data_IF_049880121594
#
_entry.id   IF_049880121594
#
_cell.length_a   1.000
_cell.length_b   1.000
_cell.length_c   1.000
_cell.angle_alpha   90.00
_cell.angle_beta   90.00
_cell.angle_gamma   90.00
#
_symmetry.space_group_name_H-M   'P 1'
#
loop_
_entity.id
_entity.type
_entity.pdbx_description
1 polymer ?
#
# COMPACT_ATOMS: atom_id res chain seq x y z
N UNK A 1 -11.07 9.61 26.06
CA UNK A 1 -9.58 9.43 27.00
C UNK A 1 -9.36 8.15 27.13
N UNK A 2 -10.62 7.32 27.88
CA UNK A 2 -10.41 6.33 28.06
C UNK A 2 -10.66 4.62 26.97
N UNK A 3 -11.42 5.51 26.37
CA UNK A 3 -11.53 4.38 24.87
C UNK A 3 -10.38 3.86 24.23
N UNK A 4 -9.21 5.21 23.95
CA UNK A 4 -7.94 4.70 23.40
C UNK A 4 -7.44 4.28 24.23
N UNK A 5 -7.41 4.00 25.55
CA UNK A 5 -6.64 3.20 26.65
C UNK A 5 -7.17 2.14 26.49
N UNK A 6 -8.69 1.61 26.04
CA UNK A 6 -8.84 0.19 25.61
C UNK A 6 -8.40 -0.63 24.67
N UNK A 7 -8.57 0.82 23.67
CA UNK A 7 -7.91 0.47 21.64
C UNK A 7 -6.34 -0.16 22.19
N UNK A 8 -5.60 0.54 22.84
CA UNK A 8 -3.96 0.24 23.30
C UNK A 8 -4.08 -1.20 24.01
N UNK A 9 -4.80 -1.75 24.81
CA UNK A 9 -4.95 -3.14 25.21
C UNK A 9 -5.74 -4.32 24.60
N UNK A 10 -5.97 -3.73 23.25
CA UNK A 10 -6.50 -4.80 22.37
C UNK A 10 -5.55 -5.48 21.90
N UNK A 11 -4.82 -6.85 21.88
CA UNK A 11 -3.95 -6.88 20.79
C UNK A 11 -3.53 -6.88 19.14
N UNK A 12 -5.05 -6.71 18.62
CA UNK A 12 -5.14 -6.75 16.94
C UNK A 12 -4.83 -4.97 16.45
N UNK A 13 -4.77 -4.41 18.18
CA UNK A 13 -4.33 -2.79 17.40
C UNK A 13 -3.19 -2.40 18.42
N UNK A 14 -2.59 -3.30 18.98
CA UNK A 14 -1.13 -3.14 19.27
C UNK A 14 -0.09 -2.22 18.44
N UNK A 15 0.15 -3.10 17.64
CA UNK A 15 1.09 -2.73 16.39
C UNK A 15 0.59 -2.81 14.73
N UNK A 16 1.03 -1.85 14.10
CA UNK A 16 0.36 -1.32 13.10
C UNK A 16 0.38 -2.67 12.27
N UNK A 17 1.38 -3.09 11.65
CA UNK A 17 1.31 -4.50 10.79
C UNK A 17 0.01 -5.35 11.12
N UNK A 18 -0.28 -5.40 12.47
CA UNK A 18 -1.32 -6.83 12.62
C UNK A 18 -2.88 -6.75 12.15
N UNK A 19 -3.12 -4.95 12.07
CA UNK A 19 -4.64 -4.98 11.82
C UNK A 19 -4.60 -4.61 9.80
N UNK A 20 -3.28 -4.04 9.48
CA UNK A 20 -2.74 -4.00 7.99
C UNK A 20 -2.94 -5.70 7.31
N UNK A 21 -2.10 -6.36 8.13
CA UNK A 21 -1.75 -7.33 7.23
C UNK A 21 -2.94 -7.93 7.47
N UNK A 22 -4.08 -8.36 8.29
CA UNK A 22 -5.56 -9.02 7.97
C UNK A 22 -6.34 -8.80 7.28
N UNK A 23 -6.31 -7.22 7.08
CA UNK A 23 -6.91 -6.66 6.02
C UNK A 23 -6.44 -6.93 4.48
N UNK A 24 -4.95 -6.89 3.89
CA UNK A 24 -4.47 -7.12 3.23
C UNK A 24 -4.51 -8.41 2.39
N UNK A 25 -4.44 -9.54 3.56
CA UNK A 25 -4.85 -10.63 2.99
C UNK A 25 -6.20 -11.50 2.88
N UNK A 26 -7.10 -10.97 3.75
CA UNK A 26 -8.63 -10.91 3.44
C UNK A 26 -8.53 -9.94 2.38
N UNK A 27 -8.50 -9.38 2.18
CA UNK A 27 -8.77 -8.72 0.37
C UNK A 27 -7.94 -9.34 -0.48
N UNK A 28 -7.06 -10.16 -0.47
CA UNK A 28 -6.50 -10.93 -1.19
C UNK A 28 -7.45 -12.06 -1.73
N UNK A 29 -7.49 -13.00 -0.84
CA UNK A 29 -9.14 -14.13 -0.89
C UNK A 29 -10.26 -14.10 -1.23
N UNK A 30 -10.87 -12.24 -0.62
CA UNK A 30 -11.88 -11.79 -1.17
C UNK A 30 -11.29 -11.87 -2.99
N UNK A 31 -11.17 -11.23 -2.70
CA UNK A 31 -10.57 -10.62 -4.50
C UNK A 31 -10.08 -11.54 -5.51
N UNK A 32 -9.53 -12.35 -5.29
CA UNK A 32 -9.19 -14.09 -6.08
C UNK A 32 -10.23 -14.73 -6.04
N UNK A 33 -11.31 -14.86 -5.29
CA UNK A 33 -12.67 -15.29 -5.09
C UNK A 33 -13.40 -14.80 -6.26
N UNK A 34 -13.55 -13.26 -6.12
CA UNK A 34 -14.54 -12.58 -6.79
C UNK A 34 -14.04 -12.48 -8.81
N UNK A 35 -12.78 -12.66 -8.58
CA UNK A 35 -12.01 -12.00 -9.68
C UNK A 35 -12.89 -13.46 -10.32
N UNK A 36 -12.17 -14.85 -9.79
CA UNK A 36 -12.57 -16.20 -10.45
C UNK A 36 -14.23 -16.19 -11.07
N UNK A 37 -14.99 -15.50 -10.34
CA UNK A 37 -16.42 -15.93 -10.40
C UNK A 37 -17.10 -14.92 -11.76
N UNK A 38 -16.34 -13.16 -12.12
CA UNK A 38 -16.16 -12.41 -12.74
C UNK A 38 -15.56 -13.17 -14.50
N UNK A 39 -14.45 -13.59 -13.74
CA UNK A 39 -13.50 -14.38 -15.00
C UNK A 39 -14.44 -15.39 -15.88
N UNK A 40 -14.79 -15.94 -15.29
CA UNK A 40 -15.62 -17.57 -15.59
C UNK A 40 -17.10 -17.00 -16.00
N UNK A 41 -17.30 -15.77 -16.14
CA UNK A 41 -19.30 -14.98 -16.38
C UNK A 41 -20.04 -16.01 -15.43
N UNK A 42 -19.58 -16.35 -14.36
CA UNK A 42 -20.43 -16.73 -13.25
C UNK A 42 -21.35 -15.85 -12.54
N UNK A 43 -20.65 -14.28 -12.31
CA UNK A 43 -20.95 -13.08 -11.69
C UNK A 43 -21.08 -12.06 -13.17
N UNK A 44 -21.74 -11.27 -12.92
CA UNK A 44 -21.61 -10.05 -13.59
C UNK A 44 -21.09 -8.96 -13.05
N UNK A 45 -20.21 -8.31 -13.85
CA UNK A 45 -19.48 -6.94 -13.00
C UNK A 45 -20.20 -5.62 -13.39
N UNK A 46 -20.20 -4.85 -12.44
CA UNK A 46 -21.34 -3.24 -12.68
C UNK A 46 -20.78 -2.45 -13.68
N UNK A 47 -20.04 -2.99 -14.70
CA UNK A 47 -18.71 -1.81 -15.46
C UNK A 47 -17.78 -1.96 -15.62
N UNK A 48 -16.96 -2.95 -14.47
CA UNK A 48 -15.55 -2.85 -13.94
C UNK A 48 -14.90 -4.28 -14.72
N UNK A 49 -14.37 -4.33 -15.46
CA UNK A 49 -13.73 -5.94 -16.53
C UNK A 49 -13.29 -6.38 -14.91
N UNK A 50 -13.14 -7.47 -15.22
CA UNK A 50 -12.68 -8.92 -14.20
C UNK A 50 -11.22 -8.68 -14.20
N UNK A 51 -10.25 -8.10 -15.07
CA UNK A 51 -9.00 -7.90 -15.14
C UNK A 51 -8.60 -6.36 -14.40
N UNK A 52 -9.17 -5.86 -14.85
CA UNK A 52 -9.18 -4.33 -13.90
C UNK A 52 -9.45 -4.50 -12.50
N UNK A 53 -10.24 -5.17 -12.00
CA UNK A 53 -10.74 -5.83 -10.97
C UNK A 53 -9.31 -6.47 -10.39
N UNK A 54 -8.97 -7.67 -10.50
CA UNK A 54 -7.64 -8.22 -10.36
C UNK A 54 -6.59 -7.21 -10.16
N UNK A 55 -6.30 -6.55 -11.19
CA UNK A 55 -5.19 -5.39 -10.94
C UNK A 55 -5.43 -4.50 -9.79
N UNK A 56 -6.56 -3.88 -9.49
CA UNK A 56 -7.04 -2.94 -8.60
C UNK A 56 -6.34 -3.23 -7.25
N UNK A 57 -7.05 -4.70 -7.36
CA UNK A 57 -7.05 -4.74 -5.79
C UNK A 57 -5.99 -5.94 -5.14
N UNK A 58 -5.07 -6.07 -6.04
CA UNK A 58 -3.50 -7.11 -5.88
C UNK A 58 -2.95 -5.52 -5.33
N UNK A 59 -3.01 -4.67 -6.33
CA UNK A 59 -1.93 -3.89 -5.38
C UNK A 59 -2.51 -3.03 -4.65
N UNK A 60 -3.86 -1.96 -4.73
CA UNK A 60 -4.20 -1.53 -3.70
C UNK A 60 -4.93 -1.93 -2.83
N UNK A 61 -5.37 -3.20 -3.03
CA UNK A 61 -6.13 -3.43 -1.44
C UNK A 61 -5.42 -4.60 -1.04
N UNK A 62 -4.10 -5.44 -1.52
CA UNK A 62 -3.33 -6.45 -0.98
C UNK A 62 -2.36 -5.70 -0.38
N UNK A 63 -1.32 -5.26 -1.92
CA UNK A 63 -0.26 -5.29 -1.45
C UNK A 63 0.80 -3.78 -0.60
N UNK A 64 -0.56 -2.34 -1.25
CA UNK A 64 -0.39 -1.25 -0.38
C UNK A 64 -0.88 -1.38 0.83
N UNK A 65 -1.58 -2.02 1.63
CA UNK A 65 -1.93 -2.41 2.94
C UNK A 65 -1.03 -3.02 3.78
N UNK A 66 -0.55 -4.22 2.88
CA UNK A 66 0.52 -4.82 3.40
C UNK A 66 2.11 -3.89 3.30
N UNK A 67 2.28 -3.66 2.34
CA UNK A 67 3.58 -2.76 2.64
C UNK A 67 3.42 -1.28 3.75
N UNK A 68 2.33 -0.67 3.77
CA UNK A 68 1.85 0.46 4.90
C UNK A 68 2.41 -0.63 6.57
N UNK A 69 1.22 -1.35 6.59
CA UNK A 69 1.17 -2.18 7.70
C UNK A 69 2.84 -2.05 8.13
N UNK A 70 3.24 -2.63 7.26
CA UNK A 70 5.21 -3.78 7.39
C UNK A 70 6.00 -2.31 7.69
N UNK A 71 5.56 -0.85 7.03
CA UNK A 71 6.40 0.23 6.89
C UNK A 71 6.03 0.93 8.39
N UNK A 72 5.45 0.80 8.73
CA UNK A 72 4.74 1.31 9.56
C UNK A 72 5.58 0.67 11.01
N UNK A 73 5.30 -0.48 11.20
CA UNK A 73 6.30 -0.99 12.33
C UNK A 73 8.46 -1.00 11.81
N UNK A 74 8.74 -0.79 10.78
CA UNK A 74 9.73 -1.01 10.36
C UNK A 74 10.42 0.50 10.06
N UNK A 75 9.87 1.43 10.01
CA UNK A 75 10.24 2.71 8.75
C UNK A 75 10.40 3.70 10.20
N UNK A 76 9.83 3.54 11.31
CA UNK A 76 10.32 4.45 12.88
C UNK A 76 11.54 3.66 13.20
N UNK A 77 11.68 2.59 13.78
CA UNK A 77 13.08 1.84 13.60
C UNK A 77 14.54 1.92 12.99
N UNK A 78 14.07 2.55 11.30
CA UNK A 78 14.90 2.47 10.50
C UNK A 78 15.51 4.07 10.68
N UNK A 79 14.47 5.16 10.91
CA UNK A 79 14.63 6.61 11.92
C UNK A 79 15.20 6.98 12.96
N UNK A 80 15.06 5.85 13.69
CA UNK A 80 15.78 6.12 15.05
C UNK A 80 14.68 6.70 16.16
N UNK A 81 12.99 6.71 15.60
CA UNK A 81 12.46 7.28 16.72
C UNK A 81 11.28 6.05 17.30
N UNK A 82 10.68 6.78 18.35
CA UNK A 82 9.52 5.43 18.71
C UNK A 82 8.33 5.09 17.59
N UNK A 83 8.15 4.17 17.95
CA UNK A 83 6.91 3.33 17.25
C UNK A 83 5.89 4.46 17.14
N UNK A 84 5.06 4.00 15.80
CA UNK A 84 3.66 5.34 15.98
C UNK A 84 2.80 4.60 16.65
N UNK A 85 2.36 6.00 17.18
CA UNK A 85 1.11 5.73 18.14
C UNK A 85 -0.54 5.08 17.47
N UNK A 86 -1.43 4.07 18.24
CA UNK A 86 -2.55 3.19 17.25
C UNK A 86 -3.50 4.77 16.53
N UNK A 87 -3.52 5.97 17.07
CA UNK A 87 -4.25 7.22 16.38
C UNK A 87 -3.85 6.96 15.35
N UNK A 88 -2.84 7.25 15.05
CA UNK A 88 -2.30 7.98 13.63
C UNK A 88 -2.35 7.12 12.48
N UNK A 89 -1.87 5.59 12.93
CA UNK A 89 -2.42 4.50 11.56
C UNK A 89 -4.17 3.95 11.84
N UNK A 90 -4.79 4.18 12.44
CA UNK A 90 -5.72 3.64 12.72
C UNK A 90 -6.68 4.57 11.36
N UNK A 91 -6.27 5.41 11.58
CA UNK A 91 -7.34 6.37 10.49
C UNK A 91 -6.95 6.30 9.09
N UNK A 92 -5.74 5.84 9.02
CA UNK A 92 -5.29 5.05 7.44
C UNK A 92 -5.77 3.97 7.30
N UNK A 93 -6.06 3.11 8.01
CA UNK A 93 -6.94 1.31 8.42
C UNK A 93 -8.00 1.42 8.03
N UNK A 94 -8.89 2.26 8.96
CA UNK A 94 -10.46 2.65 8.57
C UNK A 94 -10.42 3.13 7.24
N UNK A 95 -10.15 3.56 6.51
CA UNK A 95 -9.69 4.33 5.23
C UNK A 95 -9.86 2.82 3.96
N UNK A 96 -8.69 2.57 4.31
CA UNK A 96 -8.60 1.24 3.40
C UNK A 96 -9.73 0.36 3.89
N UNK A 97 -10.07 0.05 4.95
CA UNK A 97 -10.77 -1.03 4.76
C UNK A 97 -12.38 -0.51 4.71
N UNK A 98 -13.06 0.69 4.79
CA UNK A 98 -14.33 1.37 4.47
C UNK A 98 -13.76 1.49 2.44
N UNK A 99 -12.81 1.74 2.28
CA UNK A 99 -12.87 1.71 0.97
C UNK A 99 -12.72 0.19 0.04
N UNK A 100 -12.27 -0.66 0.75
CA UNK A 100 -11.91 -2.22 0.14
C UNK A 100 -13.80 -2.25 0.06
N UNK A 101 -14.57 -2.27 1.45
CA UNK A 101 -15.92 -2.78 1.18
C UNK A 101 -16.35 -1.93 0.19
N UNK A 102 -16.10 -0.79 -0.37
CA UNK A 102 -17.05 0.03 -1.49
C UNK A 102 -16.46 -0.68 -2.86
N UNK A 103 -15.18 -0.88 -2.89
CA UNK A 103 -14.33 -1.26 -4.30
C UNK A 103 -15.45 -2.91 -4.21
N UNK A 104 -15.72 -3.53 -3.59
CA UNK A 104 -16.57 -5.02 -3.60
C UNK A 104 -18.03 -5.01 -3.95
N UNK A 105 -18.37 -3.97 -2.87
CA UNK A 105 -20.08 -4.08 -3.43
C UNK A 105 -19.98 -3.31 -4.39
N UNK A 106 -19.26 -2.47 -4.79
CA UNK A 106 -18.96 -1.56 -6.15
C UNK A 106 -19.11 -2.35 -7.55
N UNK A 107 -18.33 -3.34 -7.53
CA UNK A 107 -17.91 -4.08 -8.09
C UNK A 107 -19.24 -4.82 -9.14
N UNK A 108 -19.55 -5.03 -7.75
CA UNK A 108 -21.02 -6.18 -8.33
C UNK A 108 -22.02 -5.43 -7.70
N UNK A 109 -22.11 -3.99 -7.95
CA UNK A 109 -23.85 -3.55 -7.88
C UNK A 109 -23.58 -1.83 -8.68
N UNK A 110 -22.46 -1.10 -8.65
CA UNK A 110 -22.20 -0.19 -9.26
C UNK A 110 -20.78 0.44 -9.29
N UNK A 111 -20.50 0.99 -10.57
CA UNK A 111 -19.08 1.41 -10.90
C UNK A 111 -18.83 2.40 -10.39
N UNK A 112 -19.98 3.50 -9.99
CA UNK A 112 -20.02 4.50 -9.39
C UNK A 112 -19.45 4.91 -7.77
N UNK A 113 -19.80 3.43 -6.69
CA UNK A 113 -19.48 3.23 -5.69
C UNK A 113 -18.01 2.75 -5.31
N UNK A 114 -17.84 1.84 -6.79
CA UNK A 114 -16.38 0.72 -6.55
C UNK A 114 -15.47 2.38 -6.58
N UNK A 115 -15.35 3.30 -7.34
CA UNK A 115 -14.77 4.63 -7.70
C UNK A 115 -14.80 5.53 -6.63
N UNK A 116 -15.76 5.36 -5.70
CA UNK A 116 -15.91 6.25 -4.35
C UNK A 116 -14.90 5.18 -3.58
N UNK A 117 -15.51 3.69 -3.44
CA UNK A 117 -14.29 3.65 -2.73
C UNK A 117 -12.60 3.25 -3.14
N UNK A 118 -11.99 3.36 -4.49
CA UNK A 118 -10.98 3.68 -4.72
C UNK A 118 -10.30 4.94 -4.19
N UNK A 119 -11.26 5.84 -4.27
CA UNK A 119 -11.08 7.26 -4.08
C UNK A 119 -10.74 7.14 -2.70
N UNK A 120 -11.40 6.78 -1.35
CA UNK A 120 -11.11 6.62 -0.59
C UNK A 120 -10.00 5.46 0.13
N UNK A 121 -9.72 4.64 -0.47
CA UNK A 121 -8.07 4.12 -0.67
C UNK A 121 -7.22 4.78 -0.57
N UNK A 122 -7.34 5.89 -1.90
CA UNK A 122 -6.10 6.82 -2.10
C UNK A 122 -5.69 7.74 -1.27
N UNK A 123 -7.12 8.57 -0.51
CA UNK A 123 -6.99 8.78 0.43
C UNK A 123 -5.99 8.20 2.14
N UNK A 124 -6.31 7.10 2.19
CA UNK A 124 -6.06 6.03 2.90
C UNK A 124 -4.22 6.20 2.80
N UNK A 125 -4.11 5.94 1.43
CA UNK A 125 -2.84 5.95 0.82
C UNK A 125 -1.71 7.11 0.92
N UNK A 126 -2.71 8.20 1.01
CA UNK A 126 -2.02 9.63 1.11
C UNK A 126 -1.33 10.15 2.81
N UNK A 127 -2.70 9.73 3.44
CA UNK A 127 -2.91 9.89 4.89
C UNK A 127 -1.58 8.97 5.49
N UNK A 128 -1.21 7.75 4.71
CA UNK A 128 -0.29 6.97 5.37
C UNK A 128 1.21 7.51 5.15
N UNK A 129 1.33 7.46 3.84
CA UNK A 129 3.02 7.97 3.25
C UNK A 129 3.00 9.31 4.09
N UNK A 130 1.65 10.51 4.34
CA UNK A 130 2.38 11.75 5.13
C UNK A 130 2.74 11.00 6.61
N UNK A 131 2.24 10.19 6.96
CA UNK A 131 2.72 9.63 8.83
C UNK A 131 4.32 9.47 8.01
N UNK A 132 4.60 8.72 6.97
CA UNK A 132 6.42 8.21 6.97
C UNK A 132 6.64 9.71 6.55
N UNK A 133 6.22 10.68 5.77
CA UNK A 133 7.10 12.03 5.62
C UNK A 133 7.40 12.47 7.11
N UNK A 134 6.35 12.65 7.88
CA UNK A 134 6.82 13.19 9.19
C UNK A 134 8.05 12.38 10.05
N UNK A 135 7.76 11.02 10.04
CA UNK A 135 8.83 9.96 10.34
C UNK A 135 10.30 10.69 9.81
N UNK A 136 10.24 10.76 8.38
CA UNK A 136 11.89 10.80 7.82
C UNK A 136 12.13 12.36 7.98
N UNK A 137 11.36 13.18 8.36
CA UNK A 137 11.55 14.59 8.69
C UNK A 137 12.31 14.30 10.18
N UNK A 138 11.81 13.84 11.03
CA UNK A 138 12.08 13.68 12.20
C UNK A 138 13.29 12.40 12.60
N UNK A 139 13.29 11.80 11.34
CA UNK A 139 14.94 10.54 11.50
C UNK A 139 16.00 11.18 12.44
N UNK A 140 16.42 10.69 13.46
CA UNK A 140 17.90 10.81 14.11
C UNK A 140 18.96 10.07 13.68
N UNK A 141 19.01 9.23 12.38
CA UNK A 141 19.71 8.89 11.56
C UNK A 141 20.58 9.89 10.97
N UNK A 142 21.49 9.89 10.32
CA UNK A 142 22.31 10.06 9.62
C UNK A 142 22.06 9.82 8.25
N UNK A 143 22.17 8.65 7.88
CA UNK A 143 21.88 7.81 6.30
C UNK A 143 20.34 8.28 6.53
N UNK A 144 19.62 8.56 5.73
CA UNK A 144 18.20 8.20 5.24
C UNK A 144 18.17 8.52 3.54
N UNK A 145 19.26 7.82 2.86
CA UNK A 145 18.56 7.25 1.70
C UNK A 145 17.51 6.74 1.22
N UNK A 146 17.62 5.02 2.16
CA UNK A 146 16.71 4.14 1.75
C UNK A 146 15.23 4.82 1.85
N UNK A 147 14.98 5.69 3.14
CA UNK A 147 13.66 6.49 3.35
C UNK A 147 13.31 7.15 2.29
N UNK A 148 14.42 7.77 1.52
CA UNK A 148 13.87 8.67 0.30
C UNK A 148 13.55 7.93 -0.95
N UNK A 149 14.17 6.91 -1.03
CA UNK A 149 13.80 6.05 -1.75
C UNK A 149 12.44 5.02 -1.79
N UNK A 150 12.04 4.84 -0.53
CA UNK A 150 10.73 4.32 -0.37
C UNK A 150 9.71 5.29 -0.91
N UNK A 151 9.89 6.61 -0.29
CA UNK A 151 8.71 7.84 -0.58
C UNK A 151 9.18 8.24 -1.94
N UNK A 152 10.03 7.72 -2.66
CA UNK A 152 9.49 8.56 -4.45
C UNK A 152 8.64 7.10 -4.56
N UNK A 153 9.43 5.49 -4.32
CA UNK A 153 8.06 4.68 -4.47
C UNK A 153 6.96 4.69 -4.14
N UNK A 154 6.71 5.35 -3.27
CA UNK A 154 4.93 5.40 -2.52
C UNK A 154 4.89 6.89 -3.60
N UNK A 155 5.42 7.98 -4.05
CA UNK A 155 4.74 8.81 -4.90
C UNK A 155 4.68 8.36 -6.34
N UNK A 156 5.36 7.50 -6.40
CA UNK A 156 4.94 6.96 -7.74
C UNK A 156 3.27 6.07 -8.04
N UNK A 157 3.64 5.35 -6.51
CA UNK A 157 2.27 4.72 -6.25
C UNK A 157 1.04 5.48 -5.93
N UNK A 158 1.42 6.74 -5.98
CA UNK A 158 -0.08 7.38 -5.67
C UNK A 158 -0.18 8.14 -7.24
N UNK A 159 0.36 8.56 -8.05
CA UNK A 159 0.56 8.96 -9.55
C UNK A 159 -0.05 7.55 -10.22
N UNK A 160 0.42 6.72 -9.95
CA UNK A 160 -0.26 5.21 -10.46
C UNK A 160 -1.76 5.20 -10.35
N UNK A 161 -2.04 5.17 -8.93
CA UNK A 161 -3.52 5.21 -8.24
C UNK A 161 -4.31 6.05 -9.01
N UNK A 162 -3.84 7.26 -9.03
CA UNK A 162 -4.89 7.96 -9.51
C UNK A 162 -5.02 8.26 -10.80
N UNK A 163 -4.20 7.73 -11.83
CA UNK A 163 -4.06 6.93 -13.15
C UNK A 163 -5.13 5.94 -13.09
N UNK A 164 -4.95 5.31 -12.18
CA UNK A 164 -6.19 4.14 -12.36
C UNK A 164 -7.44 4.94 -12.08
N UNK A 165 -7.86 5.57 -11.55
CA UNK A 165 -9.21 6.42 -10.78
C UNK A 165 -9.61 7.06 -11.98
N UNK A 166 -8.78 7.56 -12.71
CA UNK A 166 -9.33 8.66 -13.86
C UNK A 166 -9.15 7.59 -15.11
N UNK A 167 -8.80 6.27 -15.17
CA UNK A 167 -9.19 5.89 -16.73
C UNK A 167 -10.53 5.18 -16.45
N UNK A 168 -11.71 5.19 -15.89
CA UNK A 168 -13.04 5.40 -15.61
C UNK A 168 -13.45 6.20 -16.50
N UNK A 169 -13.00 7.40 -17.16
CA UNK A 169 -13.25 8.66 -17.93
C UNK A 169 -11.99 8.13 -19.32
N UNK A 170 -10.96 7.82 -18.79
CA UNK A 170 -9.83 7.90 -19.90
C UNK A 170 -9.18 6.22 -19.68
N UNK A 171 -9.81 5.18 -20.81
CA UNK A 171 -9.63 3.98 -20.41
C UNK A 171 -8.01 3.34 -21.04
N UNK A 172 -7.45 4.26 -21.98
CA UNK A 172 -5.69 4.20 -21.84
C UNK A 172 -5.08 4.39 -20.86
N UNK A 173 -5.92 5.22 -19.81
CA UNK A 173 -4.79 5.19 -18.44
C UNK A 173 -4.61 4.15 -17.23
N UNK A 174 -5.40 3.28 -17.68
CA UNK A 174 -5.40 1.93 -16.75
C UNK A 174 -4.03 1.25 -17.65
N UNK A 175 -3.88 1.08 -18.29
CA UNK A 175 -2.67 0.24 -18.72
C UNK A 175 -1.26 0.72 -18.21
N UNK A 176 -1.17 2.28 -18.47
CA UNK A 176 -0.45 3.09 -17.87
C UNK A 176 0.17 3.19 -16.31
N UNK A 177 -1.02 3.09 -15.91
CA UNK A 177 -1.13 3.13 -14.25
C UNK A 177 -1.14 1.55 -13.65
N UNK A 178 -1.21 0.39 -14.23
CA UNK A 178 -0.89 -0.54 -14.06
C UNK A 178 0.95 -0.90 -14.10
N UNK A 179 1.29 -0.40 -15.60
CA UNK A 179 2.57 -0.79 -15.71
C UNK A 179 3.49 0.51 -14.58
N UNK A 180 2.87 1.73 -14.53
CA UNK A 180 3.60 2.58 -13.18
C UNK A 180 3.49 1.54 -11.90
N UNK A 181 2.55 1.33 -11.47
CA UNK A 181 1.99 0.48 -10.27
C UNK A 181 3.08 -0.29 -10.03
N UNK A 182 3.38 -1.36 -11.28
CA UNK A 182 4.15 -2.62 -10.67
C UNK A 182 5.40 -2.10 -10.89
N UNK A 183 6.24 -1.64 -11.46
CA UNK A 183 7.59 -1.00 -12.14
C UNK A 183 8.17 -0.03 -10.96
N UNK A 184 6.91 0.98 -11.05
CA UNK A 184 7.63 2.25 -10.11
C UNK A 184 7.63 2.34 -8.76
N UNK A 185 6.47 1.83 -8.72
CA UNK A 185 5.95 1.52 -7.46
C UNK A 185 6.36 0.31 -6.76
N UNK A 186 5.58 -0.92 -6.88
CA UNK A 186 5.44 -2.69 -5.79
C UNK A 186 7.42 -2.66 -6.35
N UNK A 187 7.61 -2.73 -7.44
CA UNK A 187 8.89 -3.39 -7.59
C UNK A 187 10.31 -2.48 -6.74
N UNK A 188 10.29 -1.12 -7.43
CA UNK A 188 11.08 -0.05 -6.53
C UNK A 188 10.91 -0.31 -4.77
N UNK A 189 9.46 -0.17 -4.90
CA UNK A 189 9.15 -0.32 -3.19
C UNK A 189 9.82 -1.61 -2.68
N UNK A 190 9.33 -2.78 -3.47
CA UNK A 190 10.16 -4.33 -2.65
C UNK A 190 11.75 -4.00 -2.95
N UNK A 191 12.55 -4.01 -3.70
CA UNK A 191 14.01 -3.60 -3.81
C UNK A 191 14.18 -2.76 -2.86
N UNK A 192 13.71 -2.06 -2.61
CA UNK A 192 14.35 -0.69 -1.75
C UNK A 192 14.38 -1.34 0.04
N UNK A 193 12.59 -1.88 -0.07
CA UNK A 193 13.30 -2.82 1.36
C UNK A 193 13.77 -4.11 1.36
N UNK A 194 14.04 -4.78 0.47
CA UNK A 194 14.58 -6.25 0.80
C UNK A 194 15.91 -5.92 0.82
N UNK A 195 16.85 -4.55 0.25
CA UNK A 195 18.29 -4.41 -0.03
C UNK A 195 18.51 -3.86 1.34
N UNK A 196 17.41 -3.56 2.75
CA UNK A 196 17.76 -3.18 3.81
C UNK A 196 17.77 -4.49 4.83
N UNK A 197 16.39 -5.27 4.23
CA UNK A 197 16.01 -6.57 5.12
C UNK A 197 16.91 -7.88 5.02
N UNK A 198 17.27 -7.88 3.59
CA UNK A 198 18.55 -9.21 3.79
C UNK A 198 19.19 -9.13 3.87
N UNK A 199 20.56 -8.42 4.11
CA UNK A 199 22.12 -8.05 4.95
C UNK A 199 21.33 -8.68 6.68
N UNK A 200 20.13 -7.73 7.00
CA UNK A 200 19.81 -7.70 8.34
C UNK A 200 19.20 -9.66 8.53
N UNK A 201 19.06 -10.30 8.08
CA UNK A 201 18.61 -11.80 7.55
C UNK A 201 20.14 -12.69 7.64
N UNK A 202 20.37 -12.06 6.65
CA UNK A 202 21.75 -13.05 6.47
C UNK A 202 23.11 -12.58 7.20
N UNK A 203 22.84 -11.60 8.23
CA UNK A 203 23.99 -11.40 8.73
C UNK A 203 25.56 -11.37 7.82
N UNK A 204 25.46 -11.49 6.81
CA UNK A 204 26.82 -11.12 5.59
C UNK A 204 26.19 -9.22 5.39
N UNK A 205 26.91 -8.68 5.78
CA UNK A 205 26.96 -7.06 5.52
C UNK A 205 27.10 -6.99 4.02
N UNK A 206 26.14 -6.18 3.45
CA UNK A 206 26.26 -6.09 1.86
C UNK A 206 27.11 -4.78 1.87
N UNK A 207 28.31 -4.50 1.14
CA UNK A 207 28.65 -2.98 1.01
C UNK A 207 27.77 -2.47 0.08
N UNK A 208 27.04 -1.47 0.23
CA UNK A 208 26.32 -0.35 -0.28
C UNK A 208 27.28 0.41 -1.68
N UNK A 209 27.00 -1.00 -2.54
CA UNK A 209 27.58 -0.42 -3.91
C UNK A 209 26.34 0.64 -4.66
N UNK A 210 27.23 2.12 -4.46
CA UNK A 210 25.64 3.06 -5.30
C UNK A 210 25.79 2.75 -6.79
N UNK A 211 26.70 2.07 -7.41
CA UNK A 211 26.92 2.37 -8.92
C UNK A 211 25.98 1.24 -9.52
N UNK A 212 25.91 -0.07 -8.94
CA UNK A 212 24.83 -0.92 -8.67
C UNK A 212 23.31 -0.34 -8.59
N UNK A 213 23.32 0.29 -7.43
CA UNK A 213 21.59 0.67 -8.01
C UNK A 213 21.17 1.97 -8.70
N UNK A 214 22.66 2.30 -9.08
CA UNK A 214 22.06 3.14 -10.32
C UNK A 214 21.59 2.07 -11.77
N UNK A 215 22.71 1.66 -11.60
CA UNK A 215 22.60 0.21 -12.75
C UNK A 215 21.12 -0.54 -13.04
N UNK A 216 20.26 -0.58 -11.90
CA UNK A 216 19.26 -0.97 -11.22
C UNK A 216 17.73 0.23 -11.51
N UNK A 217 18.00 1.36 -11.49
CA UNK A 217 17.10 2.16 -11.69
C UNK A 217 17.52 2.99 -13.25
N UNK A 218 18.51 2.56 -14.07
CA UNK A 218 18.80 3.09 -14.92
C UNK A 218 19.08 4.70 -14.93
N UNK A 219 20.10 5.06 -13.80
CA UNK A 219 20.24 6.52 -13.22
C UNK A 219 21.54 6.47 -13.11
#
# INVERSE_FOLDING_TARGET
>A
METLKLIKNHYFFSQPHQPFFVLAFSNAIISMFLFLLIFKGVIASSGIEGRLHHAYTMIYLLFTPAFIGFLFTTFPKFSGIEPIAPRQYLLAFGLFLIGSLFVYVGVLFSKNLANLGMLLVFVGHLGAVQVLWYIHQNATVTDKEDQQWILIAMAFGWVAHLLFIIGIWLPFAYSLSIQCAVYLYLFLLTFTIAQRMLPFFSHAPIQKHKERFNVIIGL
#
